data_IF_908604461608
#
_entry.id   IF_908604461608
#
_cell.length_a   1.000
_cell.length_b   1.000
_cell.length_c   1.000
_cell.angle_alpha   90.00
_cell.angle_beta   90.00
_cell.angle_gamma   90.00
#
_symmetry.space_group_name_H-M   'P 1'
#
loop_
_entity.id
_entity.type
_entity.pdbx_description
1 polymer ?
#
# COMPACT_ATOMS: atom_id res chain seq x y z
N UNK A 1 25.12 -1.39 8.17
CA UNK A 1 25.23 -0.20 7.80
C UNK A 1 25.00 0.23 5.86
N UNK A 2 24.11 0.30 5.22
CA UNK A 2 24.11 0.40 3.89
C UNK A 2 24.16 2.10 3.54
N UNK A 3 24.91 2.24 2.53
CA UNK A 3 24.99 3.83 1.64
C UNK A 3 24.47 3.63 0.65
N UNK A 4 23.14 4.64 0.01
CA UNK A 4 22.54 4.39 -1.10
C UNK A 4 23.01 6.18 -1.65
N UNK A 5 22.90 6.24 -3.09
CA UNK A 5 23.46 7.46 -3.88
C UNK A 5 22.11 8.20 -3.56
N UNK A 6 21.87 8.99 -2.84
CA UNK A 6 20.44 10.21 -2.69
C UNK A 6 20.90 11.22 -3.05
N UNK A 7 19.66 12.45 -3.55
CA UNK A 7 19.24 13.56 -3.12
C UNK A 7 18.74 14.19 -2.03
N UNK A 8 19.46 15.48 -1.65
CA UNK A 8 20.69 16.49 -2.04
C UNK A 8 21.83 15.67 -1.45
N UNK A 9 21.82 14.31 -0.89
CA UNK A 9 23.19 13.79 -0.21
C UNK A 9 23.05 12.39 0.29
N UNK A 10 24.26 11.39 -0.17
CA UNK A 10 23.67 10.31 0.03
C UNK A 10 23.37 9.78 1.58
N UNK A 11 22.61 8.77 1.48
CA UNK A 11 21.76 8.45 2.52
C UNK A 11 22.27 6.99 3.32
N UNK A 12 22.62 6.98 4.48
CA UNK A 12 23.34 5.76 4.99
C UNK A 12 22.38 5.63 6.23
N UNK A 13 21.78 4.08 6.25
CA UNK A 13 21.10 3.50 6.89
C UNK A 13 21.26 2.35 8.01
N UNK A 14 20.85 1.97 8.82
CA UNK A 14 20.78 0.44 9.56
C UNK A 14 19.73 -0.79 8.88
N UNK A 15 20.03 -1.16 8.07
CA UNK A 15 18.92 -2.44 7.61
C UNK A 15 17.71 -3.10 8.49
N UNK A 16 18.70 -3.08 10.10
CA UNK A 16 17.95 -3.80 10.99
C UNK A 16 17.11 -2.56 11.87
N UNK A 17 17.30 -1.11 11.78
CA UNK A 17 15.87 -0.34 12.06
C UNK A 17 15.10 0.21 10.65
N UNK A 18 15.55 -0.46 9.65
CA UNK A 18 14.64 0.76 8.54
C UNK A 18 13.88 -0.64 7.86
N UNK A 19 12.01 0.21 7.63
CA UNK A 19 11.46 -0.40 6.49
C UNK A 19 11.19 -0.11 5.28
N UNK A 20 10.92 -0.42 4.42
CA UNK A 20 10.49 -0.35 3.23
C UNK A 20 8.71 -0.33 3.12
N UNK A 21 8.30 0.45 2.80
CA UNK A 21 6.66 0.59 2.73
C UNK A 21 6.35 0.84 1.16
N UNK A 22 5.85 -0.54 0.70
CA UNK A 22 5.44 -0.62 -0.29
C UNK A 22 3.34 0.27 -0.13
N UNK A 23 3.33 1.06 -0.79
CA UNK A 23 1.75 2.01 -0.46
C UNK A 23 1.06 1.39 -1.56
N UNK A 24 -0.15 1.00 -1.57
CA UNK A 24 -1.01 0.71 -1.65
C UNK A 24 -0.97 0.20 -3.60
N UNK A 25 -0.36 -1.01 -3.49
CA UNK A 25 -0.16 -1.43 -4.91
C UNK A 25 -1.50 -2.65 -4.87
N UNK A 26 -2.54 -2.04 -5.19
CA UNK A 26 -3.73 -2.93 -4.72
C UNK A 26 -4.48 -2.96 -6.37
N UNK A 27 -5.22 -4.17 -6.84
CA UNK A 27 -5.64 -4.64 -8.00
C UNK A 27 -6.52 -3.83 -8.35
N UNK A 28 -7.86 -2.77 -7.63
CA UNK A 28 -8.69 -2.00 -7.71
C UNK A 28 -8.15 -0.37 -8.43
N UNK A 29 -6.82 -0.05 -7.59
CA UNK A 29 -5.99 1.02 -8.62
C UNK A 29 -5.17 0.56 -9.65
N UNK A 30 -4.73 -0.80 -9.68
CA UNK A 30 -3.33 -1.11 -11.00
C UNK A 30 -4.00 -1.83 -12.12
N UNK A 31 -4.53 -3.38 -11.50
CA UNK A 31 -5.41 -4.14 -12.77
C UNK A 31 -5.89 -3.26 -13.51
N UNK A 32 -5.74 -3.83 -14.71
CA UNK A 32 -6.82 -3.56 -15.72
C UNK A 32 -8.24 -4.35 -15.51
N UNK A 33 -9.19 -3.17 -15.54
CA UNK A 33 -11.01 -3.67 -14.97
C UNK A 33 -10.79 -3.56 -13.43
N UNK A 34 -10.18 -3.06 -13.06
CA UNK A 34 -10.12 -2.76 -11.63
C UNK A 34 -11.05 -1.38 -11.58
N UNK A 35 -10.86 -1.12 -9.74
CA UNK A 35 -12.21 0.66 -10.02
C UNK A 35 -11.16 1.50 -10.44
N UNK A 36 -9.89 1.66 -10.32
CA UNK A 36 -9.26 3.04 -10.77
C UNK A 36 -9.17 3.16 -12.86
N UNK A 37 -9.22 1.50 -13.49
CA UNK A 37 -9.88 2.06 -14.66
C UNK A 37 -11.10 2.41 -15.06
N UNK A 38 -11.80 2.12 -13.89
CA UNK A 38 -13.26 2.34 -13.91
C UNK A 38 -13.55 3.71 -13.99
N UNK A 39 -12.27 4.57 -13.46
CA UNK A 39 -12.60 5.93 -13.08
C UNK A 39 -11.93 6.50 -14.42
N UNK A 40 -11.52 6.12 -15.47
CA UNK A 40 -10.96 6.70 -16.63
C UNK A 40 -9.50 6.78 -16.47
N UNK A 41 -8.60 6.12 -15.15
CA UNK A 41 -7.13 6.18 -15.33
C UNK A 41 -6.60 5.65 -16.12
N UNK A 42 -5.38 5.68 -16.68
CA UNK A 42 -4.22 4.91 -16.98
C UNK A 42 -3.78 4.21 -16.97
N UNK A 43 -4.31 2.82 -16.13
CA UNK A 43 -3.51 1.79 -15.70
C UNK A 43 -2.09 1.18 -16.30
N UNK A 44 -1.89 1.55 -17.16
CA UNK A 44 -0.49 1.25 -18.03
C UNK A 44 0.44 2.04 -17.22
N UNK A 45 0.54 2.75 -17.14
CA UNK A 45 1.03 4.20 -16.45
C UNK A 45 1.53 3.96 -15.07
N UNK A 46 0.51 3.27 -14.27
CA UNK A 46 1.01 3.29 -13.23
C UNK A 46 1.53 1.45 -12.91
N UNK A 47 1.07 0.51 -13.94
CA UNK A 47 1.30 -0.64 -13.92
C UNK A 47 3.12 -0.80 -14.45
N UNK A 48 3.61 0.00 -15.22
CA UNK A 48 4.82 0.12 -15.87
C UNK A 48 5.94 0.35 -14.48
N UNK A 49 5.42 0.52 -13.17
CA UNK A 49 6.57 0.92 -12.05
C UNK A 49 7.01 -0.63 -11.43
N UNK A 50 5.63 -1.50 -12.02
CA UNK A 50 5.66 -3.13 -11.32
C UNK A 50 7.30 -3.85 -11.06
N UNK A 51 7.97 -3.76 -12.30
CA UNK A 51 9.12 -4.32 -12.21
C UNK A 51 10.17 -3.72 -11.01
N UNK A 52 10.07 -2.37 -11.29
CA UNK A 52 10.73 -1.47 -10.15
C UNK A 52 10.75 -1.87 -8.69
N UNK A 53 9.16 -1.68 -8.83
CA UNK A 53 8.82 -2.12 -6.82
C UNK A 53 9.23 -3.74 -6.39
N UNK A 54 8.93 -4.85 -8.07
CA UNK A 54 9.62 -6.33 -7.43
C UNK A 54 11.29 -6.05 -7.47
N UNK A 55 12.10 -5.30 -8.12
CA UNK A 55 13.34 -5.57 -7.51
C UNK A 55 13.56 -4.56 -6.48
N UNK A 56 12.77 -3.59 -6.17
CA UNK A 56 13.10 -2.90 -4.83
C UNK A 56 12.97 -4.14 -3.49
N UNK A 57 11.28 -4.39 -3.60
CA UNK A 57 11.02 -5.74 -2.98
C UNK A 57 12.24 -7.07 -2.17
N UNK A 58 12.81 -7.33 -3.54
CA UNK A 58 13.62 -8.71 -3.87
C UNK A 58 15.12 -8.12 -2.84
N UNK A 59 15.65 -6.68 -3.47
CA UNK A 59 16.56 -6.35 -2.51
C UNK A 59 16.61 -5.76 -1.36
N UNK A 60 15.43 -5.34 -0.83
CA UNK A 60 15.28 -5.02 0.64
C UNK A 60 14.82 -6.66 1.71
N UNK A 61 14.44 -7.79 0.64
CA UNK A 61 14.66 -8.87 1.44
C UNK A 61 15.15 -9.50 1.77
N UNK A 62 16.84 -9.47 0.65
CA UNK A 62 17.58 -9.73 0.63
C UNK A 62 18.79 -9.13 1.67
N UNK A 63 18.44 -7.92 1.86
CA UNK A 63 19.48 -6.82 2.77
C UNK A 63 18.85 -7.24 4.09
N UNK A 64 17.94 -7.53 4.30
CA UNK A 64 17.30 -7.66 5.56
C UNK A 64 16.14 -6.75 6.14
N UNK A 65 15.67 -5.60 5.68
CA UNK A 65 14.92 -4.94 5.65
C UNK A 65 13.35 -5.26 6.35
N UNK A 66 12.53 -4.49 7.13
CA UNK A 66 11.17 -4.76 7.30
C UNK A 66 10.20 -4.84 5.97
N UNK A 67 9.73 -5.20 5.44
CA UNK A 67 8.83 -5.02 4.23
C UNK A 67 7.52 -4.63 4.93
N UNK A 68 6.45 -3.81 4.78
CA UNK A 68 5.07 -3.12 5.06
C UNK A 68 4.35 -2.98 3.59
N UNK A 69 3.31 -3.46 3.45
CA UNK A 69 2.83 -3.35 1.97
C UNK A 69 1.54 -2.77 2.65
N UNK A 70 1.30 -1.36 2.07
CA UNK A 70 -0.43 -0.57 2.73
C UNK A 70 -1.24 -1.04 1.89
N UNK A 71 -2.64 -0.88 2.21
CA UNK A 71 -3.99 -1.19 1.31
C UNK A 71 -4.58 0.05 2.19
N UNK A 72 -5.39 0.97 1.10
CA UNK A 72 -6.46 1.60 1.66
C UNK A 72 -7.55 0.83 1.61
N UNK A 73 -8.30 0.38 2.83
CA UNK A 73 -8.75 -0.50 3.19
C UNK A 73 -9.86 -0.45 4.42
N UNK A 74 -11.21 -0.79 3.84
CA UNK A 74 -11.90 -0.56 4.73
C UNK A 74 -12.96 -1.39 5.47
N UNK A 75 -13.45 -1.74 6.40
CA UNK A 75 -14.22 -2.59 7.04
C UNK A 75 -15.37 -2.78 6.44
N UNK A 76 -16.24 -4.09 6.16
CA UNK A 76 -17.65 -4.50 5.25
C UNK A 76 -18.64 -3.48 5.88
N UNK A 77 -18.57 -3.05 6.73
CA UNK A 77 -19.78 -2.43 7.26
C UNK A 77 -19.76 -0.77 7.38
N UNK A 78 -18.21 -0.14 6.94
CA UNK A 78 -17.61 0.93 6.83
C UNK A 78 -17.73 1.59 7.62
N UNK A 79 -17.71 0.64 9.21
CA UNK A 79 -17.96 1.67 10.13
C UNK A 79 -16.63 2.44 10.53
N UNK A 80 -15.46 2.13 9.18
CA UNK A 80 -14.58 3.28 9.40
C UNK A 80 -14.20 3.83 8.39
N UNK A 81 -15.26 4.24 7.68
CA UNK A 81 -15.21 4.61 6.60
C UNK A 81 -15.66 6.59 6.76
N UNK A 82 -14.72 7.30 7.34
CA UNK A 82 -15.43 8.54 7.27
C UNK A 82 -16.30 9.02 6.07
N UNK A 83 -17.62 9.54 6.73
CA UNK A 83 -18.47 10.31 6.02
C UNK A 83 -18.48 10.95 4.65
N UNK A 84 -17.42 11.75 4.88
CA UNK A 84 -17.09 13.02 3.61
C UNK A 84 -15.96 11.82 2.75
N UNK A 85 -15.53 10.86 2.98
CA UNK A 85 -14.59 9.98 2.43
C UNK A 85 -15.60 9.09 1.08
N UNK A 86 -16.84 8.83 1.86
CA UNK A 86 -17.64 7.83 1.37
C UNK A 86 -18.56 8.36 0.70
N UNK A 87 -18.92 9.98 0.78
CA UNK A 87 -20.04 10.94 -0.02
C UNK A 87 -18.89 11.45 -1.16
N UNK A 88 -17.40 11.01 -1.47
CA UNK A 88 -16.68 12.36 -2.25
C UNK A 88 -16.81 11.76 -3.86
N UNK A 89 -17.55 10.56 -3.64
CA UNK A 89 -17.39 10.07 -5.41
C UNK A 89 -19.11 9.91 -5.49
N UNK A 90 -19.34 9.85 -6.63
CA UNK A 90 -20.59 9.71 -7.52
C UNK A 90 -21.71 8.38 -7.22
N UNK A 91 -22.47 8.13 -6.85
CA UNK A 91 -23.34 6.87 -6.71
C UNK A 91 -22.68 5.65 -7.59
N UNK A 92 -22.67 4.60 -7.06
CA UNK A 92 -21.97 3.86 -7.90
C UNK A 92 -20.30 3.19 -7.72
N UNK A 93 -19.90 4.46 -7.65
CA UNK A 93 -18.55 4.88 -7.28
C UNK A 93 -17.89 5.21 -6.40
N UNK A 94 -18.08 4.68 -5.05
CA UNK A 94 -18.36 5.27 -3.64
C UNK A 94 -17.51 3.80 -3.17
N UNK A 95 -16.76 4.19 -1.72
CA UNK A 95 -16.46 3.45 -1.36
C UNK A 95 -17.41 2.47 -0.56
N UNK A 96 -17.18 0.85 -1.13
CA UNK A 96 -18.38 -0.06 -0.41
C UNK A 96 -19.45 -0.32 -1.70
N UNK A 97 -19.55 0.61 -2.35
CA UNK A 97 -20.82 0.00 -3.39
C UNK A 97 -20.20 -1.32 -4.76
N UNK A 98 -20.94 -1.61 -5.23
CA UNK A 98 -20.17 -2.53 -6.15
C UNK A 98 -19.50 -2.31 -7.18
N UNK A 99 -18.03 -2.34 -7.19
CA UNK A 99 -17.23 -2.63 -8.58
C UNK A 99 -17.11 -3.42 -9.29
N UNK A 100 -15.89 -3.27 -10.07
CA UNK A 100 -15.29 -4.48 -11.13
C UNK A 100 -15.09 -5.83 -10.42
N UNK A 101 -14.48 -5.59 -9.02
CA UNK A 101 -13.75 -6.77 -8.57
C UNK A 101 -14.41 -6.74 -6.69
N UNK A 102 -15.58 -6.96 -7.40
CA UNK A 102 -16.11 -6.47 -5.70
C UNK A 102 -16.52 -5.42 -4.99
N UNK A 103 -16.86 -4.93 -4.11
CA UNK A 103 -16.97 -3.96 -3.31
C UNK A 103 -15.76 -2.72 -3.09
N UNK A 104 -16.07 -1.82 -3.65
CA UNK A 104 -15.14 -0.97 -3.95
C UNK A 104 -14.04 -0.74 -2.28
N UNK A 105 -13.09 -1.10 -2.32
CA UNK A 105 -11.76 -0.77 -1.19
C UNK A 105 -12.46 -1.55 -0.29
N UNK A 106 -13.10 -2.96 -0.30
CA UNK A 106 -13.76 -3.29 1.04
C UNK A 106 -12.89 -4.49 1.57
N UNK A 107 -12.20 -4.67 2.58
CA UNK A 107 -11.19 -5.94 3.24
C UNK A 107 -11.92 -7.33 2.73
N UNK A 108 -11.31 -8.28 2.25
CA UNK A 108 -11.82 -9.39 1.51
C UNK A 108 -11.96 -8.91 0.19
N UNK A 109 -12.39 -8.53 -0.76
CA UNK A 109 -12.91 -8.29 -1.96
C UNK A 109 -12.04 -8.18 -2.43
N UNK A 110 -12.17 -9.02 -4.14
CA UNK A 110 -10.86 -9.26 -4.96
C UNK A 110 -10.03 -8.16 -5.33
N UNK A 111 -10.81 -6.91 -5.46
CA UNK A 111 -9.95 -5.80 -6.00
C UNK A 111 -9.34 -4.82 -4.65
N UNK A 112 -9.32 -5.28 -3.71
CA UNK A 112 -8.86 -5.08 -2.34
C UNK A 112 -7.23 -5.84 -2.11
N UNK A 113 -6.76 -6.60 -2.57
CA UNK A 113 -5.75 -6.98 -2.61
C UNK A 113 -5.01 -6.32 -3.18
N UNK A 114 -3.51 -7.27 -2.58
CA UNK A 114 -2.54 -6.85 -3.31
C UNK A 114 -1.98 -7.48 -4.51
N UNK A 115 -1.49 -6.87 -5.59
CA UNK A 115 -1.40 -7.25 -6.92
C UNK A 115 -0.44 -8.64 -6.42
N UNK A 116 -0.44 -9.64 -7.44
CA UNK A 116 0.28 -11.00 -7.38
C UNK A 116 1.76 -11.08 -7.54
N UNK A 117 2.08 -9.90 -8.56
CA UNK A 117 3.33 -9.83 -8.86
C UNK A 117 4.19 -8.86 -7.70
N UNK A 118 3.75 -8.52 -6.79
CA UNK A 118 4.08 -7.60 -5.96
C UNK A 118 3.44 -8.05 -4.10
N UNK A 119 2.77 -9.14 -4.00
CA UNK A 119 2.32 -10.00 -3.31
C UNK A 119 3.22 -9.76 -1.90
N UNK A 120 2.99 -9.94 -0.68
CA UNK A 120 3.55 -10.09 0.46
C UNK A 120 3.80 -11.64 1.13
N UNK A 121 5.28 -11.38 1.37
CA UNK A 121 5.41 -12.93 1.60
C UNK A 121 5.31 -12.97 3.62
N UNK A 122 5.44 -14.20 3.95
CA UNK A 122 4.71 -14.76 5.29
C UNK A 122 6.29 -13.83 6.18
N UNK A 123 5.44 -13.39 7.11
CA UNK A 123 6.13 -12.52 7.85
C UNK A 123 6.59 -10.82 7.88
N UNK A 124 5.86 -10.47 6.53
CA UNK A 124 5.65 -8.73 6.18
C UNK A 124 4.31 -8.28 7.05
N UNK A 125 4.57 -6.85 6.84
CA UNK A 125 3.06 -6.61 7.26
C UNK A 125 2.03 -5.94 6.38
N UNK A 126 1.30 -6.00 6.54
CA UNK A 126 0.18 -5.48 5.66
C UNK A 126 -0.64 -4.42 6.55
N UNK A 127 -0.45 -3.17 6.79
CA UNK A 127 -1.27 -2.57 7.11
C UNK A 127 -2.88 -2.02 6.37
N UNK A 128 -3.49 -2.20 6.58
CA UNK A 128 -5.00 -1.86 6.14
C UNK A 128 -5.29 -0.27 6.51
N UNK A 129 -5.51 0.89 6.10
CA UNK A 129 -5.70 1.80 6.56
C UNK A 129 -6.99 2.13 6.02
N UNK A 130 -7.73 2.90 6.74
CA UNK A 130 -9.11 3.72 6.65
C UNK A 130 -8.64 4.93 5.92
N UNK A 131 -7.71 5.77 5.95
CA UNK A 131 -7.48 7.11 5.65
C UNK A 131 -6.54 6.98 4.64
N UNK A 132 -5.75 8.49 4.16
CA UNK A 132 -4.95 8.86 3.02
C UNK A 132 -3.55 8.19 3.91
N UNK A 133 -3.11 9.03 5.10
CA UNK A 133 -1.89 8.29 5.64
C UNK A 133 -2.13 7.16 6.80
N UNK A 134 -0.90 6.99 6.27
CA UNK A 134 -1.02 5.42 6.41
C UNK A 134 -1.04 4.95 8.18
N UNK A 135 -0.33 5.95 9.20
CA UNK A 135 0.22 6.21 10.53
C UNK A 135 -1.58 6.72 11.23
N UNK A 136 -2.54 6.87 10.31
CA UNK A 136 -3.70 7.34 10.57
C UNK A 136 -4.69 6.03 11.04
N UNK A 137 -5.12 5.63 12.63
CA UNK A 137 -5.90 4.73 12.82
C UNK A 137 -5.42 3.72 12.93
N UNK A 138 -3.83 3.35 12.57
CA UNK A 138 -3.66 1.85 12.50
C UNK A 138 -2.76 1.19 13.57
N UNK A 139 -2.50 1.96 14.51
CA UNK A 139 -1.39 1.45 15.26
C UNK A 139 -0.15 1.40 14.75
N UNK A 140 0.36 1.96 13.60
CA UNK A 140 1.91 1.39 12.78
C UNK A 140 2.94 2.12 13.82
N UNK A 141 2.37 3.33 13.94
CA UNK A 141 3.78 4.44 14.94
C UNK A 141 4.11 3.29 15.97
N UNK A 142 2.96 3.14 16.91
CA UNK A 142 3.62 1.96 18.09
C UNK A 142 4.17 0.70 17.95
N UNK A 143 3.80 0.34 16.93
CA UNK A 143 4.12 -0.91 16.52
C UNK A 143 5.87 -0.74 15.90
N UNK A 144 5.97 0.17 14.84
CA UNK A 144 7.53 0.72 14.49
C UNK A 144 8.44 1.01 15.46
N UNK A 145 7.78 1.50 16.51
CA UNK A 145 8.65 2.02 18.45
C UNK A 145 8.95 0.72 18.41
N UNK A 146 7.82 -0.10 18.76
CA UNK A 146 8.42 -1.74 19.30
C UNK A 146 9.25 -2.13 18.80
N UNK A 147 9.62 -2.27 17.62
CA UNK A 147 10.34 -2.95 16.47
C UNK A 147 11.91 -2.39 16.25
N UNK A 148 11.87 -0.75 17.29
CA UNK A 148 13.18 -0.14 17.14
C UNK A 148 13.27 0.42 15.31
N UNK A 149 12.43 0.37 14.94
CA UNK A 149 12.63 1.10 13.14
C UNK A 149 12.63 2.64 13.40
N UNK A 150 13.41 3.23 12.74
CA UNK A 150 13.88 4.69 12.53
C UNK A 150 13.80 5.27 11.52
N UNK A 151 13.94 4.15 10.29
CA UNK A 151 13.95 4.96 9.14
C UNK A 151 12.93 4.23 8.17
N UNK A 152 11.97 4.88 7.38
CA UNK A 152 11.36 4.43 6.56
C UNK A 152 11.44 4.87 4.80
N UNK A 153 11.61 4.01 3.85
CA UNK A 153 12.17 4.16 2.27
C UNK A 153 10.37 4.11 1.64
N UNK A 154 10.09 4.77 0.88
CA UNK A 154 8.70 4.51 0.69
C UNK A 154 8.52 3.94 -0.88
N UNK A 155 7.22 3.36 -1.83
CA UNK A 155 7.67 3.21 -3.02
C UNK A 155 6.10 2.69 -3.11
N UNK A 156 6.20 2.97 -4.63
CA UNK A 156 4.40 2.84 -4.58
C UNK A 156 3.78 3.44 -5.43
#
# INVERSE_FOLDING_TARGET
MIAIDAQPSAFVFDPERTALVVIDMQRDFVEPGGFGAALGNDVTLLRAIIPAVQQLLATARSAGLLVIHTRESHQADLSDCPPAKREGAPAGMRIGDQGPMGRILVRGEPGNDILPEVAPLPGEWIIDKPGKGMFYATGLQERLAEQGIEYLIFAG
#
